data_IF_841249165808
#
_entry.id   IF_841249165808
#
_cell.length_a   1.000
_cell.length_b   1.000
_cell.length_c   1.000
_cell.angle_alpha   90.00
_cell.angle_beta   90.00
_cell.angle_gamma   90.00
#
_symmetry.space_group_name_H-M   'P 1'
#
loop_
_entity.id
_entity.type
_entity.pdbx_description
1 polymer ?
#
# COMPACT_ATOMS: atom_id res chain seq x y z
N UNK A 1 9.64 -25.50 23.27
CA UNK A 1 8.15 -25.11 22.36
C UNK A 1 8.08 -23.50 22.90
N UNK A 2 8.21 -22.41 22.25
CA UNK A 2 7.99 -21.14 22.43
C UNK A 2 6.41 -21.44 23.18
N UNK A 3 6.19 -20.38 24.08
CA UNK A 3 5.39 -20.30 25.00
C UNK A 3 4.09 -19.12 23.88
N UNK A 4 4.72 -18.32 23.25
CA UNK A 4 4.25 -18.04 22.11
C UNK A 4 3.19 -18.39 21.24
N UNK A 5 3.62 -19.67 21.05
CA UNK A 5 2.43 -20.54 19.94
C UNK A 5 0.90 -20.56 20.46
N UNK A 6 1.12 -20.83 21.90
CA UNK A 6 0.43 -21.04 22.74
C UNK A 6 -0.82 -19.92 23.36
N UNK A 7 0.13 -18.87 22.84
CA UNK A 7 -0.61 -17.65 23.34
C UNK A 7 -0.89 -16.13 22.51
N UNK A 8 -0.12 -16.55 21.13
CA UNK A 8 -0.89 -15.63 20.04
C UNK A 8 -0.79 -16.08 18.84
N UNK A 9 -1.66 -15.29 18.21
CA UNK A 9 -2.70 -15.90 17.09
C UNK A 9 -1.89 -15.49 15.66
N UNK A 10 -1.64 -15.73 15.12
CA UNK A 10 -0.48 -15.58 13.93
C UNK A 10 -1.20 -15.81 12.82
N UNK A 11 -0.99 -14.17 12.20
CA UNK A 11 -1.50 -14.05 10.75
C UNK A 11 -1.40 -14.81 9.55
N UNK A 12 -1.32 -14.86 8.16
CA UNK A 12 -0.72 -15.55 7.56
C UNK A 12 -0.45 -17.32 7.30
N UNK A 13 -0.93 -18.07 8.74
CA UNK A 13 -0.64 -19.33 8.55
C UNK A 13 -1.89 -19.84 9.32
N UNK A 14 -2.00 -21.55 9.42
CA UNK A 14 -2.61 -22.38 10.34
C UNK A 14 -1.83 -22.45 11.20
N UNK A 15 -2.49 -22.13 12.74
CA UNK A 15 -2.21 -21.86 13.92
C UNK A 15 -1.65 -23.27 14.23
N UNK A 16 -2.20 -24.52 13.91
CA UNK A 16 -1.68 -25.52 14.57
C UNK A 16 -0.50 -26.06 13.17
N UNK A 17 0.34 -25.26 12.03
CA UNK A 17 1.06 -25.34 11.32
C UNK A 17 2.26 -24.34 11.93
N UNK A 18 2.20 -23.21 12.72
CA UNK A 18 2.72 -22.50 12.86
C UNK A 18 3.72 -23.45 14.06
N UNK A 19 5.24 -23.23 13.48
CA UNK A 19 6.88 -23.31 14.17
C UNK A 19 7.55 -22.64 13.74
N UNK A 20 7.58 -21.25 13.87
CA UNK A 20 8.66 -20.30 13.96
C UNK A 20 10.34 -20.24 14.81
N UNK A 21 11.15 -20.21 14.32
CA UNK A 21 11.81 -19.98 15.45
C UNK A 21 11.91 -18.65 15.62
N UNK A 22 12.72 -18.71 17.68
CA UNK A 22 12.65 -17.15 17.84
C UNK A 22 13.80 -16.42 17.79
N UNK A 23 13.28 -15.44 17.21
CA UNK A 23 14.49 -13.92 17.06
C UNK A 23 14.48 -13.46 18.03
N UNK A 24 15.76 -13.27 18.89
CA UNK A 24 16.70 -12.34 20.00
C UNK A 24 16.84 -11.31 19.60
N UNK A 25 17.25 -10.77 18.51
CA UNK A 25 17.98 -9.61 17.98
C UNK A 25 18.80 -9.83 16.52
N UNK A 26 18.82 -8.66 15.89
CA UNK A 26 19.40 -8.28 14.63
C UNK A 26 20.35 -7.16 14.42
N UNK A 27 21.14 -6.99 13.56
CA UNK A 27 22.26 -6.13 12.84
C UNK A 27 22.05 -6.22 11.01
N UNK A 28 21.52 -5.10 10.33
CA UNK A 28 21.67 -5.17 9.09
C UNK A 28 20.94 -6.03 8.39
N UNK A 29 21.30 -7.20 7.46
CA UNK A 29 20.29 -7.49 7.08
C UNK A 29 20.41 -9.63 8.15
N UNK A 30 20.93 -9.33 8.72
CA UNK A 30 21.03 -10.23 9.57
C UNK A 30 20.11 -10.33 10.93
N UNK A 31 19.18 -11.56 11.12
CA UNK A 31 18.50 -12.11 12.27
C UNK A 31 19.11 -13.26 13.21
N UNK A 32 18.99 -13.16 14.52
CA UNK A 32 19.78 -13.76 15.63
C UNK A 32 18.82 -14.59 16.15
N UNK A 33 19.11 -15.83 16.31
CA UNK A 33 17.86 -16.77 17.22
C UNK A 33 18.46 -17.09 18.45
N UNK A 34 17.65 -17.60 18.77
CA UNK A 34 17.77 -18.12 19.94
C UNK A 34 18.97 -19.46 20.05
N UNK A 35 18.44 -20.04 19.37
CA UNK A 35 19.39 -21.02 19.16
C UNK A 35 20.81 -21.28 18.88
N UNK A 36 20.94 -19.80 18.16
CA UNK A 36 22.58 -19.58 18.27
C UNK A 36 22.62 -18.98 16.78
N UNK A 37 21.92 -19.48 16.08
CA UNK A 37 21.91 -19.42 14.13
C UNK A 37 21.55 -17.79 14.03
N UNK A 38 22.28 -17.39 12.82
CA UNK A 38 22.54 -16.17 11.98
C UNK A 38 21.87 -16.50 10.87
N UNK A 39 20.60 -15.87 10.70
CA UNK A 39 20.03 -15.99 9.23
C UNK A 39 19.77 -14.42 8.44
N UNK A 40 19.92 -14.53 7.22
CA UNK A 40 19.98 -13.84 6.24
C UNK A 40 18.60 -13.20 5.85
N UNK A 41 18.19 -11.85 6.17
CA UNK A 41 16.97 -11.64 5.84
C UNK A 41 16.57 -11.58 4.35
N UNK A 42 16.61 -12.22 3.44
CA UNK A 42 16.14 -12.10 2.18
C UNK A 42 14.83 -11.30 2.13
N UNK A 43 13.87 -11.00 2.57
CA UNK A 43 12.31 -10.45 2.43
C UNK A 43 12.42 -8.88 3.01
N UNK A 44 13.16 -8.53 4.08
CA UNK A 44 13.42 -7.56 5.03
C UNK A 44 11.89 -7.25 5.61
N UNK A 45 12.24 -8.45 6.39
CA UNK A 45 10.49 -8.83 7.26
C UNK A 45 9.23 -8.24 6.63
N UNK A 46 8.93 -8.46 5.31
CA UNK A 46 8.29 -8.16 4.76
C UNK A 46 8.10 -6.31 4.26
N UNK A 47 9.60 -6.08 3.44
CA UNK A 47 9.10 -5.05 3.51
C UNK A 47 9.58 -3.77 4.00
N UNK A 48 9.88 -4.57 5.46
CA UNK A 48 9.10 -3.61 6.84
C UNK A 48 10.77 -2.70 6.85
N UNK A 49 12.07 -3.21 6.73
CA UNK A 49 13.16 -3.18 7.16
C UNK A 49 14.13 -2.97 6.17
N UNK A 50 13.97 -1.69 5.59
CA UNK A 50 14.62 -0.77 4.34
C UNK A 50 16.00 -0.52 4.57
N UNK A 51 16.33 0.03 5.88
CA UNK A 51 17.66 0.87 6.45
C UNK A 51 18.53 -0.58 7.33
N UNK A 52 17.79 -1.92 7.39
CA UNK A 52 18.37 -2.79 8.15
C UNK A 52 18.36 -3.06 9.27
N UNK A 53 18.18 -4.00 10.41
CA UNK A 53 17.87 -4.17 11.68
C UNK A 53 18.66 -3.96 12.30
N UNK A 54 18.40 -3.03 13.65
CA UNK A 54 18.83 -2.10 14.57
C UNK A 54 19.83 -0.75 14.07
N UNK A 55 19.17 -0.20 13.19
CA UNK A 55 20.20 0.79 12.42
C UNK A 55 20.10 2.01 13.23
N UNK A 56 21.72 2.51 13.85
CA UNK A 56 21.92 2.99 15.03
C UNK A 56 21.37 4.73 15.04
N UNK A 57 21.21 5.01 14.28
CA UNK A 57 20.18 6.60 13.85
C UNK A 57 18.71 6.14 14.61
N UNK A 58 18.26 5.17 13.94
CA UNK A 58 16.92 4.91 14.28
C UNK A 58 16.56 4.56 15.73
N UNK A 59 17.59 3.84 16.24
CA UNK A 59 17.43 3.19 17.53
C UNK A 59 17.42 4.72 18.50
N UNK A 60 18.62 5.55 18.41
CA UNK A 60 19.22 6.69 18.83
C UNK A 60 17.55 7.77 19.35
N UNK A 61 16.95 7.74 18.11
CA UNK A 61 16.29 8.31 17.62
C UNK A 61 14.70 8.14 18.93
N UNK A 62 14.99 7.01 18.78
CA UNK A 62 13.44 6.29 19.54
C UNK A 62 14.08 6.61 20.84
N UNK A 63 14.84 6.31 21.32
CA UNK A 63 15.72 6.38 22.63
C UNK A 63 15.06 7.82 23.08
N UNK A 64 15.90 8.61 22.00
CA UNK A 64 15.94 10.02 22.73
C UNK A 64 14.25 10.71 22.56
N UNK A 65 13.52 9.89 21.91
CA UNK A 65 12.55 10.60 21.70
C UNK A 65 11.32 9.90 22.99
N UNK A 66 11.38 8.80 23.18
CA UNK A 66 10.84 8.40 24.73
C UNK A 66 11.22 8.58 25.63
N UNK A 67 12.76 9.10 25.93
CA UNK A 67 12.88 9.91 27.81
C UNK A 67 11.92 11.38 27.35
N UNK A 68 11.36 11.75 26.28
CA UNK A 68 10.71 13.06 25.87
C UNK A 68 9.38 12.71 26.30
N UNK A 69 8.93 12.22 25.71
CA UNK A 69 7.52 12.10 25.92
C UNK A 69 7.12 10.49 24.61
N UNK A 70 6.72 9.35 25.49
CA UNK A 70 5.89 8.38 24.53
C UNK A 70 4.71 8.62 23.86
N UNK A 71 3.65 9.28 24.23
CA UNK A 71 2.39 9.84 23.47
C UNK A 71 2.02 10.46 24.05
N UNK A 72 1.07 11.01 22.61
CA UNK A 72 0.52 12.39 23.09
C UNK A 72 -1.20 12.30 21.91
N UNK A 73 -1.72 12.90 22.13
CA UNK A 73 -3.24 12.27 21.44
C UNK A 73 -3.23 13.31 20.31
N UNK A 74 -4.44 12.96 19.60
CA UNK A 74 -4.88 13.84 18.34
C UNK A 74 -5.14 15.46 18.65
N UNK A 75 -5.39 15.67 19.53
CA UNK A 75 -5.85 17.25 19.97
C UNK A 75 -4.97 18.19 20.42
N UNK A 76 -3.41 17.68 20.70
CA UNK A 76 -2.47 18.09 21.31
C UNK A 76 -1.31 17.75 20.06
N UNK A 77 -0.30 18.81 19.85
CA UNK A 77 0.37 19.27 18.86
C UNK A 77 2.17 18.75 19.11
N UNK A 78 2.53 17.85 18.39
CA UNK A 78 3.56 16.76 18.52
C UNK A 78 4.74 17.32 17.16
N UNK A 79 5.70 18.15 17.74
CA UNK A 79 6.55 18.50 16.90
C UNK A 79 7.22 17.16 16.17
N UNK A 80 7.59 16.20 16.36
CA UNK A 80 8.08 14.82 15.46
C UNK A 80 6.72 14.85 14.67
N UNK A 81 5.77 14.89 14.88
CA UNK A 81 4.64 14.39 13.75
C UNK A 81 4.64 15.63 12.67
N UNK A 82 4.71 17.06 13.56
CA UNK A 82 5.33 18.09 12.38
C UNK A 82 5.87 17.92 11.43
N UNK A 83 7.20 17.71 12.05
CA UNK A 83 8.32 17.88 11.15
C UNK A 83 8.21 16.49 10.59
N UNK A 84 7.86 15.63 10.91
CA UNK A 84 7.88 14.10 10.00
C UNK A 84 6.40 14.45 8.37
N UNK A 85 5.59 15.49 8.91
CA UNK A 85 4.21 15.67 7.82
C UNK A 85 5.11 16.54 6.56
N UNK A 86 5.50 17.23 7.34
CA UNK A 86 6.06 18.59 6.62
C UNK A 86 7.67 17.64 5.35
N UNK A 87 8.20 17.07 5.71
CA UNK A 87 9.21 16.23 5.16
C UNK A 87 8.18 15.30 4.27
N UNK A 88 7.59 14.86 4.67
CA UNK A 88 6.82 13.61 3.72
C UNK A 88 5.77 14.63 2.24
N UNK A 89 5.12 15.95 2.96
CA UNK A 89 4.77 16.93 1.79
C UNK A 89 6.47 17.41 1.02
N UNK A 90 7.15 17.46 1.50
CA UNK A 90 8.22 17.64 0.78
C UNK A 90 9.16 16.82 -0.13
N UNK A 91 9.06 15.58 0.29
CA UNK A 91 9.80 14.65 -0.52
C UNK A 91 8.55 13.87 -1.82
N UNK A 92 7.23 14.35 -1.44
CA UNK A 92 5.87 13.61 -1.80
C UNK A 92 5.91 14.68 -3.37
N UNK A 93 5.88 15.73 -3.09
CA UNK A 93 5.46 16.87 -3.89
C UNK A 93 3.81 17.43 -3.56
N UNK A 94 3.42 17.15 -2.74
CA UNK A 94 2.23 17.38 -2.53
C UNK A 94 1.66 18.40 -1.72
N UNK A 95 2.45 19.72 -2.56
CA UNK A 95 2.55 21.12 -1.90
C UNK A 95 1.08 21.54 -1.83
N UNK A 96 0.81 21.92 -0.18
CA UNK A 96 -0.40 22.38 0.05
C UNK A 96 -1.27 21.27 0.80
N UNK A 97 -1.06 19.96 0.77
CA UNK A 97 -0.87 18.48 0.85
C UNK A 97 -1.16 18.85 2.84
N UNK A 98 -1.86 17.85 3.21
CA UNK A 98 -2.40 17.11 4.39
C UNK A 98 -1.55 15.36 4.72
N UNK A 99 -1.11 15.11 5.86
CA UNK A 99 -0.24 14.15 6.10
C UNK A 99 -1.74 13.85 7.53
N UNK A 100 -2.07 12.46 7.30
CA UNK A 100 -2.72 11.68 8.11
C UNK A 100 -2.24 10.37 8.71
N UNK A 101 -2.11 10.52 9.77
CA UNK A 101 -0.89 9.72 10.51
C UNK A 101 -1.76 8.35 10.97
N UNK A 102 -1.52 7.02 10.12
CA UNK A 102 -2.37 5.81 10.84
C UNK A 102 -1.50 5.02 11.18
N UNK A 103 -2.20 3.28 11.73
CA UNK A 103 -1.53 2.80 12.37
C UNK A 103 -1.00 1.36 11.74
N UNK A 104 -0.62 1.64 10.01
CA UNK A 104 -0.48 0.56 9.32
C UNK A 104 -1.04 0.98 7.99
N UNK A 105 -0.26 0.16 7.05
CA UNK A 105 -0.76 0.16 5.53
C UNK A 105 -2.89 0.00 5.14
N UNK A 106 -3.37 -1.21 6.03
CA UNK A 106 -4.84 -1.58 5.48
C UNK A 106 -5.23 0.29 6.19
N UNK A 107 -5.42 0.38 7.52
CA UNK A 107 -5.65 1.40 8.19
C UNK A 107 -5.72 3.19 7.02
N UNK A 108 -4.14 2.89 6.45
CA UNK A 108 -4.36 3.81 5.37
C UNK A 108 -5.05 4.07 4.60
N UNK A 109 -5.53 2.88 3.68
CA UNK A 109 -5.72 2.73 2.54
C UNK A 109 -7.84 2.82 3.22
N UNK A 110 -7.75 2.43 4.32
CA UNK A 110 -9.42 2.80 4.39
C UNK A 110 -9.52 4.08 5.08
N UNK A 111 -8.94 4.68 5.16
CA UNK A 111 -8.99 6.17 5.76
C UNK A 111 -8.81 7.08 4.15
N UNK A 112 -7.93 6.64 3.51
CA UNK A 112 -8.01 7.46 2.18
C UNK A 112 -8.79 6.92 1.34
N UNK A 113 -9.98 6.29 1.22
CA UNK A 113 -11.14 5.68 0.55
C UNK A 113 -12.51 6.34 1.55
N UNK A 114 -12.43 6.18 2.87
CA UNK A 114 -12.95 7.00 3.77
C UNK A 114 -12.88 8.77 3.34
N UNK A 115 -11.96 9.35 3.35
CA UNK A 115 -11.83 10.88 2.93
C UNK A 115 -12.17 11.29 1.81
N UNK A 116 -11.84 10.27 0.39
CA UNK A 116 -12.24 10.75 -0.59
C UNK A 116 -14.03 10.78 -0.70
N UNK A 117 -14.51 9.73 -0.02
CA UNK A 117 -15.67 9.41 0.16
C UNK A 117 -16.37 10.99 0.75
N UNK A 118 -16.00 11.14 1.41
CA UNK A 118 -16.21 12.37 2.33
C UNK A 118 -16.22 13.86 1.45
N UNK A 119 -14.96 13.70 0.91
CA UNK A 119 -14.80 14.97 0.18
C UNK A 119 -15.48 15.17 -0.65
N UNK A 120 -16.16 13.99 -1.70
CA UNK A 120 -16.91 14.11 -2.46
C UNK A 120 -18.25 14.36 -2.62
N UNK A 121 -18.73 14.27 -0.79
CA UNK A 121 -19.83 13.46 -0.74
C UNK A 121 -20.42 12.49 -1.12
N UNK A 122 -19.78 11.42 -1.65
CA UNK A 122 -20.14 10.19 -1.66
C UNK A 122 -20.05 8.92 -0.92
N UNK A 123 -20.51 8.82 -0.10
CA UNK A 123 -20.63 8.06 1.25
C UNK A 123 -20.83 6.16 1.00
N UNK A 124 -20.88 6.12 -0.29
CA UNK A 124 -21.51 4.89 -0.87
C UNK A 124 -21.26 4.89 -2.28
N UNK A 125 -19.85 5.55 -2.42
CA UNK A 125 -19.66 5.41 -4.15
C UNK A 125 -18.37 4.33 -4.10
N UNK A 126 -18.92 3.94 -5.16
CA UNK A 126 -18.22 2.62 -5.71
C UNK A 126 -16.23 3.14 -6.00
N UNK A 127 -15.52 2.11 -5.37
CA UNK A 127 -14.24 1.80 -5.46
C UNK A 127 -13.60 0.93 -6.54
N UNK A 128 -13.12 1.32 -7.61
CA UNK A 128 -12.35 0.72 -8.87
C UNK A 128 -10.96 0.13 -8.24
N UNK A 129 -10.69 -0.97 -8.11
CA UNK A 129 -9.83 -1.84 -7.55
C UNK A 129 -8.85 -2.67 -8.51
N UNK A 130 -7.82 -3.27 -8.47
CA UNK A 130 -7.78 -4.53 -9.70
C UNK A 130 -7.24 -5.52 -8.65
N UNK A 131 -7.62 -6.96 -9.48
CA UNK A 131 -7.09 -7.89 -9.33
C UNK A 131 -5.97 -7.99 -9.54
N UNK A 132 -5.11 -9.02 -8.45
CA UNK A 132 -3.98 -9.64 -7.82
C UNK A 132 -3.11 -8.57 -7.61
N UNK A 133 -3.85 -7.51 -6.92
CA UNK A 133 -3.36 -6.77 -5.68
C UNK A 133 -3.42 -6.85 -4.45
N UNK A 134 -2.64 -6.00 -3.51
CA UNK A 134 -3.12 -6.29 -2.19
C UNK A 134 -3.11 -4.68 -1.33
N UNK A 135 -4.19 -4.51 -0.61
CA UNK A 135 -4.01 -3.21 0.35
C UNK A 135 -4.53 -3.38 1.53
N UNK A 136 -4.32 -4.94 2.09
CA UNK A 136 -4.36 -4.53 3.61
C UNK A 136 -4.99 -5.92 4.61
N UNK A 137 -4.99 -6.78 5.44
CA UNK A 137 -6.03 -7.50 5.80
C UNK A 137 -6.91 -6.93 6.73
N UNK A 138 -7.81 -5.93 7.18
CA UNK A 138 -8.85 -4.92 7.36
C UNK A 138 -10.28 -5.27 6.03
N UNK A 139 -11.04 -5.50 7.12
CA UNK A 139 -12.16 -5.73 6.32
C UNK A 139 -12.45 -4.88 5.00
N UNK A 140 -12.40 -3.87 4.51
CA UNK A 140 -12.48 -2.80 3.98
C UNK A 140 -11.07 -3.06 2.83
N UNK A 141 -10.20 -3.35 3.47
CA UNK A 141 -8.89 -3.59 2.77
C UNK A 141 -8.67 -4.99 2.11
N UNK A 142 -8.97 -5.59 2.73
CA UNK A 142 -9.31 -7.22 1.83
C UNK A 142 -10.39 -7.11 0.98
N UNK A 143 -11.77 -6.11 1.06
CA UNK A 143 -12.11 -6.12 -0.26
C UNK A 143 -11.75 -5.16 -1.13
N UNK A 144 -11.03 -4.32 -0.99
CA UNK A 144 -10.08 -3.57 -1.97
C UNK A 144 -9.24 -4.16 -2.67
N UNK A 145 -8.55 -5.21 -1.88
CA UNK A 145 -7.16 -6.43 -2.25
C UNK A 145 -8.08 -7.67 -3.54
N UNK A 146 -7.42 -7.46 -4.38
CA UNK A 146 -7.72 -8.18 -5.21
C UNK A 146 -6.80 -10.45 -5.56
N UNK A 147 -6.28 -10.16 -4.03
CA UNK A 147 -5.47 -11.11 -3.54
C UNK A 147 -6.61 -12.55 -3.38
N UNK A 148 -6.66 -13.24 -4.30
CA UNK A 148 -7.39 -14.73 -4.41
C UNK A 148 -7.12 -15.05 -2.34
N UNK A 149 -6.73 -15.27 -2.02
CA UNK A 149 -6.35 -15.39 -0.41
C UNK A 149 -7.49 -14.65 0.22
N UNK A 150 -7.87 -13.27 -0.09
CA UNK A 150 -8.79 -12.70 0.62
C UNK A 150 -10.37 -12.86 0.36
N UNK A 151 -10.67 -13.23 -1.23
CA UNK A 151 -11.53 -12.83 -1.77
C UNK A 151 -12.81 -14.09 -0.80
N UNK A 152 -12.20 -15.53 0.13
CA UNK A 152 -13.16 -16.41 0.54
C UNK A 152 -13.34 -15.44 1.85
N UNK A 153 -13.17 -14.51 2.31
CA UNK A 153 -13.41 -14.03 3.46
C UNK A 153 -14.48 -12.53 3.68
N UNK A 154 -14.47 -11.75 2.26
CA UNK A 154 -15.33 -10.80 2.27
C UNK A 154 -15.99 -10.80 0.91
N UNK A 155 -17.11 -9.95 0.96
CA UNK A 155 -17.63 -10.07 -0.43
C UNK A 155 -17.86 -8.29 -0.60
N UNK A 156 -16.78 -8.24 -1.67
CA UNK A 156 -15.87 -6.69 -2.36
C UNK A 156 -17.40 -5.48 -2.93
N UNK A 157 -18.56 -6.47 -3.67
CA UNK A 157 -19.63 -6.01 -4.39
C UNK A 157 -20.24 -5.33 -2.75
N UNK A 158 -20.70 -6.01 -1.73
CA UNK A 158 -21.59 -5.44 -0.54
C UNK A 158 -20.53 -4.69 -0.08
N UNK A 159 -19.27 -4.17 -0.24
CA UNK A 159 -18.54 -2.97 0.73
C UNK A 159 -18.13 -1.73 -0.59
N UNK A 160 -18.78 -2.29 -1.72
CA UNK A 160 -18.78 -1.22 -2.92
C UNK A 160 -17.40 -1.01 -3.13
N UNK A 161 -16.91 -2.48 -3.60
CA UNK A 161 -15.56 -2.43 -4.07
C UNK A 161 -15.89 -3.37 -5.47
N UNK A 162 -14.94 -2.59 -6.71
CA UNK A 162 -15.37 -3.65 -8.11
C UNK A 162 -13.70 -3.87 -8.47
N UNK A 163 -13.30 -4.80 -9.21
CA UNK A 163 -12.39 -5.20 -9.92
C UNK A 163 -12.03 -5.33 -11.18
N UNK A 164 -10.26 -4.92 -11.64
CA UNK A 164 -10.48 -4.97 -12.94
C UNK A 164 -9.08 -5.69 -13.11
N UNK A 165 -8.76 -6.47 -14.58
CA UNK A 165 -7.61 -7.19 -15.02
C UNK A 165 -6.48 -6.19 -14.73
N UNK A 166 -5.48 -6.85 -14.31
CA UNK A 166 -3.97 -6.41 -13.77
C UNK A 166 -3.11 -6.21 -15.41
N UNK A 167 -2.13 -5.03 -15.15
CA UNK A 167 -1.52 -5.13 -16.56
C UNK A 167 -0.46 -5.76 -16.42
N UNK A 168 -0.54 -7.47 -15.84
CA UNK A 168 0.61 -8.02 -15.78
C UNK A 168 1.17 -8.85 -17.80
N UNK A 169 2.21 -8.01 -18.39
CA UNK A 169 2.54 -8.16 -19.50
C UNK A 169 3.25 -9.22 -19.98
N UNK A 170 3.82 -10.56 -18.54
CA UNK A 170 4.25 -11.66 -18.58
C UNK A 170 2.71 -12.74 -19.31
N UNK A 171 2.01 -12.71 -18.89
CA UNK A 171 0.71 -13.42 -19.36
C UNK A 171 -0.85 -12.18 -19.35
N UNK A 172 -0.41 -11.59 -20.53
CA UNK A 172 -1.64 -10.41 -20.79
C UNK A 172 -3.20 -10.48 -20.54
N UNK A 173 -3.98 -10.17 -19.65
CA UNK A 173 -5.17 -11.36 -19.77
C UNK A 173 -6.21 -10.48 -20.81
N UNK A 174 -5.71 -9.44 -21.26
CA UNK A 174 -6.22 -8.75 -22.80
C UNK A 174 -5.44 -9.52 -24.04
N UNK A 175 -4.49 -10.56 -24.11
CA UNK A 175 -4.52 -11.44 -25.42
C UNK A 175 -3.42 -10.38 -25.47
N UNK A 176 -2.36 -9.25 -25.49
CA UNK A 176 -1.67 -8.67 -25.78
C UNK A 176 -0.09 -8.91 -25.94
N UNK A 177 1.08 -8.74 -26.52
CA UNK A 177 2.14 -9.36 -26.86
C UNK A 177 3.06 -8.67 -26.77
N UNK A 178 2.57 -6.95 -26.35
CA UNK A 178 3.23 -6.03 -26.29
C UNK A 178 3.10 -5.40 -24.97
N UNK A 179 3.88 -5.14 -24.42
CA UNK A 179 4.29 -4.85 -22.76
C UNK A 179 3.51 -3.63 -22.32
N UNK A 180 4.18 -2.31 -23.52
CA UNK A 180 3.30 -1.26 -23.40
C UNK A 180 2.02 -1.44 -24.06
N UNK A 181 1.12 -1.83 -25.12
CA UNK A 181 -0.22 -2.30 -24.97
C UNK A 181 -0.87 -2.87 -24.04
N UNK A 182 -0.24 -3.63 -23.38
CA UNK A 182 -0.94 -4.64 -22.32
C UNK A 182 -0.98 -3.92 -21.19
N UNK A 183 -0.64 -2.24 -20.85
CA UNK A 183 -0.33 -1.28 -19.66
C UNK A 183 -1.73 -0.73 -20.07
N UNK A 184 -1.67 0.14 -21.86
CA UNK A 184 -2.62 0.83 -21.80
C UNK A 184 -3.91 0.07 -21.90
N UNK A 185 -4.50 -1.20 -22.21
CA UNK A 185 -5.64 -1.94 -21.87
C UNK A 185 -5.85 -2.02 -20.83
N UNK A 186 -5.12 -2.15 -19.84
CA UNK A 186 -5.19 -2.49 -18.34
C UNK A 186 -5.90 -1.00 -17.90
N UNK A 187 -5.12 0.28 -18.72
CA UNK A 187 -5.82 1.58 -17.68
C UNK A 187 -7.04 1.68 -18.54
N UNK A 188 -7.65 1.40 -19.57
CA UNK A 188 -8.51 1.15 -20.34
C UNK A 188 -9.61 0.69 -19.62
N UNK A 189 -9.70 -1.07 -19.12
CA UNK A 189 -10.55 -1.51 -18.36
C UNK A 189 -10.84 -0.93 -17.25
N UNK A 190 -10.25 0.43 -16.38
CA UNK A 190 -10.62 0.55 -15.32
C UNK A 190 -11.73 2.25 -15.47
N UNK A 191 -11.17 2.33 -16.98
CA UNK A 191 -12.08 3.03 -17.45
C UNK A 191 -13.51 3.23 -17.78
N UNK A 192 -13.44 1.80 -18.68
CA UNK A 192 -14.69 1.23 -18.84
C UNK A 192 -15.75 0.66 -17.54
N UNK A 193 -14.64 0.28 -16.15
CA UNK A 193 -15.66 -0.15 -15.21
C UNK A 193 -16.05 1.35 -14.92
N UNK A 194 -15.52 2.55 -14.65
CA UNK A 194 -16.13 3.55 -14.36
C UNK A 194 -16.95 4.14 -15.47
N UNK A 195 -16.92 3.93 -16.29
CA UNK A 195 -17.87 4.24 -17.58
C UNK A 195 -19.43 3.26 -16.97
N UNK A 196 -19.21 2.33 -16.80
CA UNK A 196 -19.80 1.04 -16.64
C UNK A 196 -20.73 1.08 -15.34
N UNK A 197 -20.62 2.14 -14.33
CA UNK A 197 -21.25 2.04 -13.10
C UNK A 197 -21.96 3.82 -12.86
N UNK A 198 -21.34 4.47 -13.99
CA UNK A 198 -21.26 5.84 -13.97
C UNK A 198 -20.49 6.73 -13.07
N UNK A 199 -19.62 8.00 -13.84
CA UNK A 199 -18.84 8.52 -12.50
C UNK A 199 -19.31 9.23 -11.53
N UNK A 200 -20.52 9.71 -11.81
CA UNK A 200 -21.43 9.95 -10.62
C UNK A 200 -21.33 8.89 -8.84
N UNK A 201 -21.23 7.93 -9.54
CA UNK A 201 -21.51 6.50 -8.81
C UNK A 201 -19.70 6.15 -8.02
N UNK A 202 -18.92 6.70 -8.70
CA UNK A 202 -17.89 6.40 -8.73
C UNK A 202 -17.27 7.34 -7.46
N UNK A 203 -16.19 6.71 -5.85
CA UNK A 203 -15.16 7.23 -5.43
C UNK A 203 -14.00 7.88 -5.64
N UNK A 204 -13.42 6.05 -6.07
CA UNK A 204 -12.08 6.67 -6.43
C UNK A 204 -11.49 5.27 -7.06
N UNK A 205 -10.44 5.20 -7.97
CA UNK A 205 -9.59 4.29 -8.30
C UNK A 205 -8.71 4.21 -7.29
N UNK A 206 -8.12 3.06 -6.67
CA UNK A 206 -7.12 3.03 -6.05
C UNK A 206 -6.19 1.48 -6.49
N UNK A 207 -4.81 1.90 -6.73
CA UNK A 207 -3.95 0.72 -7.40
C UNK A 207 -2.51 1.15 -6.64
N UNK A 208 -1.74 0.10 -6.76
CA UNK A 208 -0.84 0.23 -6.38
C UNK A 208 0.36 0.53 -7.40
N UNK A 209 1.47 1.85 -7.90
CA UNK A 209 2.21 1.63 -9.10
C UNK A 209 3.05 -0.11 -9.68
N UNK A 210 3.13 -0.28 -8.53
CA UNK A 210 4.06 -1.91 -8.84
C UNK A 210 3.23 -2.80 -7.47
N UNK A 211 2.87 -4.07 -8.23
CA UNK A 211 2.22 -4.80 -6.87
C UNK A 211 2.82 -5.67 -6.59
N UNK A 212 4.10 -5.61 -5.26
CA UNK A 212 4.98 -5.85 -4.49
C UNK A 212 4.44 -7.72 -4.60
N UNK A 213 3.41 -7.38 -3.55
CA UNK A 213 2.80 -9.24 -3.06
C UNK A 213 2.53 -10.11 -3.98
N UNK A 214 1.91 -9.61 -5.22
CA UNK A 214 1.90 -10.62 -6.45
C UNK A 214 2.62 -10.34 -7.12
N UNK A 215 3.76 -9.66 -6.94
CA UNK A 215 4.91 -9.35 -8.14
C UNK A 215 4.91 -8.94 -9.83
N UNK A 216 3.63 -8.26 -9.65
CA UNK A 216 3.56 -7.03 -10.81
C UNK A 216 4.12 -6.51 -11.39
N UNK A 217 5.30 -6.10 -11.87
CA UNK A 217 6.06 -4.80 -12.54
C UNK A 217 4.92 -4.43 -13.43
N UNK A 218 4.13 -3.53 -12.98
CA UNK A 218 3.68 -2.88 -14.60
C UNK A 218 4.64 -2.06 -15.64
N UNK A 219 4.03 -2.30 -16.65
CA UNK A 219 4.40 -1.42 -17.74
C UNK A 219 4.63 -0.11 -17.59
N UNK A 220 5.52 1.00 -18.34
CA UNK A 220 5.44 2.19 -18.03
C UNK A 220 4.61 2.51 -18.44
N UNK A 221 4.05 2.39 -19.29
CA UNK A 221 2.38 3.19 -19.97
C UNK A 221 1.54 2.61 -19.21
N UNK A 222 1.63 2.19 -18.29
CA UNK A 222 0.52 1.95 -17.09
C UNK A 222 -0.01 2.96 -16.20
N UNK A 223 0.98 3.71 -15.73
CA UNK A 223 0.62 4.49 -14.74
C UNK A 223 0.05 5.61 -14.87
N UNK A 224 0.52 5.89 -16.34
CA UNK A 224 0.14 7.68 -16.81
C UNK A 224 -0.83 7.28 -17.47
N UNK A 225 -1.33 6.22 -18.04
CA UNK A 225 -2.76 5.76 -18.82
C UNK A 225 -3.61 5.61 -17.68
N UNK A 226 -3.46 5.04 -16.22
CA UNK A 226 -4.61 4.82 -15.42
C UNK A 226 -5.08 6.64 -14.84
N UNK A 227 -3.63 7.17 -14.38
CA UNK A 227 -3.85 8.70 -14.72
C UNK A 227 -4.47 9.74 -14.93
N UNK A 228 -4.73 9.03 -16.51
CA UNK A 228 -5.32 10.03 -17.64
C UNK A 228 -6.51 9.74 -17.29
N UNK A 229 -7.08 8.16 -17.69
CA UNK A 229 -8.17 7.66 -17.66
C UNK A 229 -9.35 8.00 -16.43
N UNK A 230 -8.86 8.06 -15.35
CA UNK A 230 -9.15 9.22 -14.26
C UNK A 230 -9.35 10.16 -14.11
N UNK A 231 -8.72 11.14 -14.74
CA UNK A 231 -8.36 12.46 -14.59
C UNK A 231 -9.70 12.79 -15.98
N UNK A 232 -9.82 12.23 -17.04
CA UNK A 232 -10.78 12.61 -17.63
C UNK A 232 -12.03 12.10 -17.68
N UNK A 233 -12.72 11.46 -16.59
CA UNK A 233 -13.12 11.43 -15.83
C UNK A 233 -13.98 12.13 -14.28
N UNK A 234 -12.87 12.72 -14.11
CA UNK A 234 -13.26 13.49 -12.45
C UNK A 234 -12.82 12.77 -11.74
N UNK A 235 -12.38 11.77 -11.71
CA UNK A 235 -12.26 10.32 -10.68
C UNK A 235 -10.96 10.51 -9.63
N UNK A 236 -11.10 10.71 -8.37
CA UNK A 236 -9.68 10.44 -7.19
C UNK A 236 -8.62 9.41 -7.82
N UNK A 237 -7.58 9.54 -8.02
CA UNK A 237 -6.67 8.18 -8.03
C UNK A 237 -5.92 7.76 -6.70
N UNK A 238 -6.18 7.05 -6.41
CA UNK A 238 -5.47 6.52 -4.65
C UNK A 238 -4.31 6.03 -5.07
N UNK A 239 -2.64 6.13 -4.67
CA UNK A 239 -1.63 5.44 -4.97
C UNK A 239 -1.56 4.86 -3.77
N UNK A 240 -1.30 3.21 -3.93
CA UNK A 240 -0.81 2.62 -2.79
C UNK A 240 0.39 2.05 -2.45
N UNK A 241 1.26 2.87 -2.25
CA UNK A 241 2.85 3.38 -2.15
C UNK A 241 3.05 2.56 -0.74
N UNK A 242 2.53 1.85 -0.11
CA UNK A 242 2.77 0.98 0.92
C UNK A 242 4.07 -0.14 0.23
N UNK A 243 4.24 -0.33 -0.69
CA UNK A 243 5.63 -1.55 -0.77
C UNK A 243 6.37 -0.93 -1.60
N UNK A 244 5.78 0.02 -2.40
CA UNK A 244 6.44 0.30 -3.65
C UNK A 244 7.42 1.88 -3.49
N UNK A 245 6.68 2.19 -2.44
CA UNK A 245 7.76 3.74 -1.61
C UNK A 245 8.53 3.63 -1.18
N UNK A 246 9.67 4.92 -0.47
CA UNK A 246 10.51 5.17 0.44
C UNK A 246 11.62 4.63 -0.46
N UNK A 247 12.30 4.13 -1.89
CA UNK A 247 13.22 4.29 -2.26
C UNK A 247 13.49 2.62 -3.09
N UNK A 248 12.01 1.93 -2.94
CA UNK A 248 12.07 0.61 -3.57
C UNK A 248 11.85 0.51 -4.89
N UNK A 249 11.52 1.56 -5.26
CA UNK A 249 11.00 1.52 -7.00
C UNK A 249 12.36 2.46 -7.68
N UNK A 250 13.54 3.02 -6.80
CA UNK A 250 14.64 3.99 -6.95
C UNK A 250 14.10 5.57 -7.16
N UNK A 251 12.74 6.18 -6.45
CA UNK A 251 12.28 7.25 -6.48
C UNK A 251 11.87 7.15 -4.71
N UNK A 252 11.75 8.52 -4.02
CA UNK A 252 11.21 8.66 -2.81
C UNK A 252 9.61 7.43 -3.11
N UNK A 253 8.67 7.63 -4.02
CA UNK A 253 7.72 7.20 -4.07
C UNK A 253 7.86 6.78 -6.03
N UNK A 254 7.35 5.85 -5.85
CA UNK A 254 6.98 4.94 -7.28
C UNK A 254 6.50 5.85 -8.61
N UNK A 255 5.32 6.67 -8.31
CA UNK A 255 5.08 7.33 -8.82
C UNK A 255 5.79 8.05 -9.32
N UNK A 256 6.73 8.70 -8.82
CA UNK A 256 7.39 9.54 -9.70
C UNK A 256 8.49 9.71 -10.35
N UNK A 257 8.50 8.48 -10.85
CA UNK A 257 8.72 8.12 -12.21
C UNK A 257 8.75 8.82 -13.38
N UNK A 258 7.06 8.87 -13.83
CA UNK A 258 6.21 9.50 -14.27
C UNK A 258 5.99 11.06 -14.46
N UNK A 259 7.01 12.12 -13.31
CA UNK A 259 6.65 13.18 -13.41
C UNK A 259 5.07 13.81 -12.30
N UNK A 260 5.07 14.89 -12.85
CA UNK A 260 3.92 15.65 -12.65
C UNK A 260 2.46 15.34 -13.23
N UNK A 261 2.71 14.55 -14.60
CA UNK A 261 1.40 14.00 -15.09
C UNK A 261 1.34 12.82 -14.65
N UNK A 262 2.33 11.82 -13.55
CA UNK A 262 1.24 10.82 -13.04
C UNK A 262 1.48 10.62 -11.20
N UNK A 263 1.16 12.28 -10.83
CA UNK A 263 0.71 12.39 -9.55
C UNK A 263 -0.36 11.84 -9.37
N UNK A 264 -0.32 11.14 -8.17
CA UNK A 264 -2.16 10.83 -7.71
C UNK A 264 -2.84 11.80 -6.72
N UNK A 265 -3.95 11.90 -6.86
CA UNK A 265 -4.70 12.53 -5.82
C UNK A 265 -4.38 11.83 -4.37
N UNK A 266 -4.34 11.24 -3.82
CA UNK A 266 -3.72 10.95 -2.49
C UNK A 266 -2.90 9.49 -2.63
N UNK A 267 -2.24 9.39 -1.48
CA UNK A 267 -1.37 8.80 -1.40
C UNK A 267 -1.19 8.01 -0.12
N UNK A 268 -0.86 6.36 0.06
CA UNK A 268 -0.95 5.86 1.37
C UNK A 268 0.04 4.84 0.96
#
# INVERSE_FOLDING_TARGET
>A
MTAERDTVLHSWCAQSAWNAPTVVGGAGAWLHLEDGRRVLDMSSLAECSNLGHQHPRVVAAIRAQAEKLCFVTNAWGAKSRADLAARLLELSGFEGGRVFFTLGGADANEHAVKIVRQALGKPKGVVVARDRSYHGSTHLAMALSGDTRTRAMVDPDAMGVTHVEPPYAYRCPFGSRNPAECGELAAAAIGQRIDLFGADRVAAVIVEPNAGSNGIVAPDSYWPAVRRVARQRGIPLIADEVMSGFGRCGEWFAWQRYGDAGRPDVMT
#
